data_IF_394320168178
#
_entry.id   IF_394320168178
#
_cell.length_a   1.000
_cell.length_b   1.000
_cell.length_c   1.000
_cell.angle_alpha   90.00
_cell.angle_beta   90.00
_cell.angle_gamma   90.00
#
_symmetry.space_group_name_H-M   'P 1'
#
loop_
_entity.id
_entity.type
_entity.pdbx_description
1 polymer ?
#
# COMPACT_ATOMS: atom_id res chain seq x y z
N UNK A 1 -4.98 17.98 8.44
CA UNK A 1 -3.98 16.87 8.81
C UNK A 1 -3.88 15.65 7.91
N UNK A 2 -4.92 14.56 7.64
CA UNK A 2 -5.34 14.05 6.60
C UNK A 2 -5.01 14.23 5.57
N UNK A 3 -5.12 15.03 4.81
CA UNK A 3 -4.96 15.89 3.28
C UNK A 3 -3.60 15.78 3.47
N UNK A 4 -2.69 16.20 4.03
CA UNK A 4 -1.32 16.38 3.95
C UNK A 4 -0.44 15.55 4.10
N UNK A 5 -1.02 14.31 4.67
CA UNK A 5 -0.24 13.16 4.75
C UNK A 5 -0.51 12.32 3.33
N UNK A 6 -1.19 12.50 3.26
CA UNK A 6 -1.89 12.19 1.47
C UNK A 6 -1.03 12.90 0.43
N UNK A 7 -0.89 14.33 0.55
CA UNK A 7 -0.86 15.01 -0.85
C UNK A 7 0.34 16.42 0.10
N UNK A 8 1.10 16.33 1.21
CA UNK A 8 1.39 17.74 1.15
C UNK A 8 2.13 18.03 0.23
N UNK A 9 2.37 19.46 -0.54
CA UNK A 9 3.63 19.33 -1.28
C UNK A 9 4.75 19.65 -0.72
N UNK A 10 5.01 19.38 0.16
CA UNK A 10 6.40 19.98 1.02
C UNK A 10 6.91 21.81 0.78
N UNK A 11 5.96 22.24 0.83
CA UNK A 11 6.21 24.17 0.37
C UNK A 11 5.40 24.51 1.51
N UNK A 12 6.09 25.44 2.35
CA UNK A 12 5.57 26.43 3.09
C UNK A 12 5.20 27.60 3.15
N UNK A 13 4.44 28.19 3.83
CA UNK A 13 3.52 29.37 3.57
C UNK A 13 4.39 30.68 2.81
N UNK A 14 5.33 30.88 2.97
CA UNK A 14 6.81 31.76 2.23
C UNK A 14 7.25 31.23 1.26
N UNK A 15 6.55 30.09 0.50
CA UNK A 15 7.40 29.62 -0.48
C UNK A 15 8.52 28.64 -0.41
N UNK A 16 9.12 28.72 0.73
CA UNK A 16 10.29 27.94 1.18
C UNK A 16 9.71 26.53 1.21
N UNK A 17 10.96 25.23 1.10
CA UNK A 17 10.88 23.86 0.84
C UNK A 17 10.79 23.60 2.62
N UNK A 18 10.13 22.77 2.38
CA UNK A 18 9.82 21.68 3.56
C UNK A 18 10.35 20.28 3.24
N UNK A 19 10.73 19.57 4.44
CA UNK A 19 11.39 18.59 4.23
C UNK A 19 10.05 17.36 4.86
N UNK A 20 8.46 17.98 4.66
CA UNK A 20 8.01 17.11 4.86
C UNK A 20 6.79 17.12 3.74
N UNK A 21 6.61 15.92 2.84
CA UNK A 21 5.55 15.95 1.57
C UNK A 21 4.56 14.73 2.35
N UNK A 22 3.65 14.75 1.54
CA UNK A 22 2.30 13.79 1.71
C UNK A 22 3.31 12.52 0.66
N UNK A 23 2.38 11.47 0.63
CA UNK A 23 2.95 10.13 0.10
C UNK A 23 2.64 9.99 -1.25
N UNK A 24 1.71 11.79 -1.86
CA UNK A 24 0.98 11.59 -3.57
C UNK A 24 1.79 12.98 -3.45
N UNK A 25 2.77 13.77 -3.42
CA UNK A 25 2.82 15.71 -3.27
C UNK A 25 1.96 16.27 -4.22
N UNK A 26 1.63 15.74 -5.75
CA UNK A 26 0.85 15.92 -6.96
C UNK A 26 -0.52 15.48 -6.72
N UNK A 27 -0.92 14.49 -6.22
CA UNK A 27 -2.35 14.52 -6.33
C UNK A 27 -3.54 15.35 -6.16
N UNK A 28 -4.43 15.73 -6.46
CA UNK A 28 -5.38 16.06 -6.45
C UNK A 28 -6.54 16.30 -5.20
N UNK A 29 -6.82 16.81 -4.71
CA UNK A 29 -7.48 16.77 -3.93
C UNK A 29 -9.47 17.41 -4.07
N UNK A 30 -10.15 16.40 -3.37
CA UNK A 30 -11.50 17.21 -3.47
C UNK A 30 -11.87 16.70 -1.79
N UNK A 31 -12.18 18.21 -0.88
CA UNK A 31 -12.47 18.31 0.11
C UNK A 31 -14.28 17.76 0.32
N UNK A 32 -14.35 16.64 0.80
CA UNK A 32 -16.05 16.71 1.62
C UNK A 32 -16.48 16.90 2.33
N UNK A 33 -16.91 17.75 3.21
CA UNK A 33 -17.10 18.24 4.24
C UNK A 33 -18.76 17.60 4.88
N UNK A 34 -18.65 16.53 5.60
CA UNK A 34 -19.56 16.06 6.31
C UNK A 34 -20.14 16.77 7.65
N UNK A 35 -19.41 17.68 8.47
CA UNK A 35 -19.75 18.48 9.13
C UNK A 35 -20.37 19.73 9.18
N UNK A 36 -21.01 20.17 10.49
CA UNK A 36 -21.12 21.33 10.37
C UNK A 36 -20.63 22.91 10.29
N UNK A 37 -21.57 23.78 9.90
CA UNK A 37 -20.41 25.34 10.22
C UNK A 37 -20.60 25.61 11.68
N UNK A 38 -21.62 25.02 12.23
CA UNK A 38 -21.92 25.61 13.92
C UNK A 38 -20.75 25.47 14.69
N UNK A 39 -19.61 25.92 14.48
CA UNK A 39 -18.88 26.07 15.43
C UNK A 39 -18.48 24.30 15.94
N UNK A 40 -17.80 23.46 15.49
CA UNK A 40 -17.75 22.03 15.48
C UNK A 40 -16.27 22.03 16.39
N UNK A 41 -17.25 22.34 17.63
CA UNK A 41 -16.24 21.80 18.57
C UNK A 41 -16.70 20.27 18.81
N UNK A 42 -16.14 19.62 19.11
CA UNK A 42 -16.34 18.49 19.60
C UNK A 42 -17.76 17.63 20.02
N UNK A 43 -17.83 18.48 20.98
CA UNK A 43 -18.98 18.61 21.92
C UNK A 43 -20.24 18.76 21.13
N UNK A 44 -20.50 19.22 20.32
CA UNK A 44 -21.73 19.79 19.57
C UNK A 44 -21.93 18.78 18.46
N UNK A 45 -21.30 18.34 17.98
CA UNK A 45 -21.36 16.90 16.76
C UNK A 45 -21.32 15.77 17.46
N UNK A 46 -21.78 15.51 18.97
CA UNK A 46 -21.82 14.58 19.40
C UNK A 46 -23.45 14.31 19.85
N UNK A 47 -24.40 16.10 20.16
CA UNK A 47 -25.29 16.01 20.10
C UNK A 47 -25.75 15.48 18.84
N UNK A 48 -25.52 15.70 17.97
CA UNK A 48 -26.18 15.38 16.48
C UNK A 48 -25.53 14.10 15.61
N UNK A 49 -25.48 13.03 16.86
CA UNK A 49 -24.94 11.52 16.01
C UNK A 49 -25.62 11.25 14.79
N UNK A 50 -26.96 11.29 14.73
CA UNK A 50 -27.62 10.77 13.54
C UNK A 50 -27.33 11.63 12.32
N UNK A 51 -27.86 12.81 12.45
CA UNK A 51 -27.20 14.02 11.81
C UNK A 51 -26.09 13.71 10.90
N UNK A 52 -24.67 13.65 12.01
CA UNK A 52 -23.63 13.37 11.41
C UNK A 52 -23.43 12.07 10.88
N UNK A 53 -24.52 10.93 10.65
CA UNK A 53 -24.23 9.98 10.12
C UNK A 53 -24.52 9.96 8.98
N UNK A 54 -25.84 10.38 8.67
CA UNK A 54 -26.29 10.49 7.48
C UNK A 54 -26.07 11.74 6.91
N UNK A 55 -25.01 12.68 7.36
CA UNK A 55 -24.40 13.69 6.25
C UNK A 55 -23.23 12.71 5.85
N UNK A 56 -22.58 12.08 6.74
CA UNK A 56 -21.61 11.14 6.16
C UNK A 56 -21.92 10.03 5.13
N UNK A 57 -23.04 9.50 5.13
CA UNK A 57 -23.62 8.49 4.58
C UNK A 57 -23.94 9.57 2.86
N UNK A 58 -24.30 10.95 2.84
CA UNK A 58 -24.54 11.44 1.53
C UNK A 58 -23.57 12.07 0.96
N UNK A 59 -22.21 12.38 1.68
CA UNK A 59 -20.94 12.42 1.22
C UNK A 59 -20.04 11.42 0.81
N UNK A 60 -20.19 10.26 1.18
CA UNK A 60 -19.96 9.00 0.57
C UNK A 60 -21.01 8.82 -1.02
N UNK A 61 -22.15 8.99 -0.85
CA UNK A 61 -23.04 8.36 -2.02
C UNK A 61 -22.49 9.66 -2.93
N UNK A 62 -22.78 11.10 -2.76
CA UNK A 62 -21.78 12.13 -3.84
C UNK A 62 -20.83 12.01 -4.18
N UNK A 63 -19.71 11.22 -3.43
CA UNK A 63 -18.43 11.29 -4.21
C UNK A 63 -18.51 9.73 -5.41
N UNK A 64 -19.40 8.52 -4.78
CA UNK A 64 -19.80 7.79 -6.00
C UNK A 64 -20.60 8.64 -7.46
N UNK A 65 -21.43 9.40 -6.84
CA UNK A 65 -22.33 10.20 -7.97
C UNK A 65 -21.35 10.89 -9.10
N UNK A 66 -20.27 11.19 -8.28
CA UNK A 66 -19.43 12.37 -9.27
C UNK A 66 -18.03 11.81 -9.52
N UNK A 67 -17.94 10.27 -9.23
CA UNK A 67 -16.14 9.81 -9.26
C UNK A 67 -16.06 9.84 -10.85
N UNK A 68 -16.95 10.29 -11.83
CA UNK A 68 -16.82 10.37 -12.99
C UNK A 68 -16.90 11.85 -13.51
N UNK A 69 -16.57 13.22 -13.25
CA UNK A 69 -17.18 14.10 -13.46
C UNK A 69 -15.76 14.68 -13.94
N UNK A 70 -16.00 15.69 -15.07
CA UNK A 70 -14.73 16.42 -15.34
C UNK A 70 -15.04 18.16 -14.19
N UNK A 71 -13.70 18.19 -13.84
CA UNK A 71 -13.72 19.33 -13.05
C UNK A 71 -13.41 20.74 -13.64
N UNK A 72 -13.91 21.84 -13.63
CA UNK A 72 -13.25 23.13 -14.01
C UNK A 72 -12.24 23.63 -13.82
N UNK A 73 -11.30 23.80 -14.27
CA UNK A 73 -10.34 24.28 -14.22
C UNK A 73 -8.77 23.44 -13.85
N UNK A 74 -9.09 22.30 -13.95
CA UNK A 74 -8.23 21.18 -13.95
C UNK A 74 -7.54 20.54 -15.05
N UNK A 75 -6.52 19.90 -15.20
CA UNK A 75 -6.72 18.81 -16.28
C UNK A 75 -7.05 17.83 -16.19
N UNK A 76 -7.48 17.34 -17.82
CA UNK A 76 -8.14 16.34 -17.84
C UNK A 76 -7.32 14.92 -17.24
N UNK A 77 -6.46 14.88 -17.11
CA UNK A 77 -5.95 13.73 -15.94
C UNK A 77 -6.19 13.66 -14.04
N UNK A 78 -7.20 14.65 -14.18
CA UNK A 78 -7.41 15.40 -12.64
C UNK A 78 -8.92 15.61 -12.44
N UNK A 79 -9.69 15.15 -13.65
CA UNK A 79 -10.85 14.70 -13.40
C UNK A 79 -11.47 13.34 -12.82
N UNK A 80 -12.84 13.21 -12.11
CA UNK A 80 -12.86 12.05 -11.53
C UNK A 80 -12.60 12.44 -10.00
N UNK A 81 -13.07 11.30 -9.26
CA UNK A 81 -12.49 10.68 -7.87
C UNK A 81 -11.73 9.32 -8.08
N UNK A 82 -10.76 9.25 -7.92
CA UNK A 82 -10.12 7.86 -7.90
C UNK A 82 -10.16 6.75 -6.40
N UNK A 83 -10.09 7.73 -5.34
CA UNK A 83 -9.83 7.53 -4.43
C UNK A 83 -10.76 8.55 -3.37
N UNK A 84 -11.35 7.41 -2.38
CA UNK A 84 -11.79 7.93 -0.95
C UNK A 84 -10.97 7.44 0.24
N UNK A 85 -10.05 8.56 0.96
CA UNK A 85 -9.26 8.42 2.23
C UNK A 85 -9.90 8.65 3.15
N UNK A 86 -10.39 7.78 4.41
CA UNK A 86 -11.33 7.24 5.30
C UNK A 86 -10.49 7.31 6.57
N UNK A 87 -10.58 8.46 6.99
CA UNK A 87 -9.75 9.11 8.87
C UNK A 87 -10.78 8.80 9.79
N UNK A 88 -12.32 8.48 9.42
CA UNK A 88 -12.95 8.81 10.79
C UNK A 88 -13.98 6.75 10.42
N UNK A 89 -14.65 6.83 11.59
CA UNK A 89 -15.55 5.49 11.59
C UNK A 89 -16.30 5.68 12.53
N UNK A 90 -17.52 4.75 12.64
CA UNK A 90 -18.36 4.66 13.76
C UNK A 90 -18.01 3.36 14.92
N UNK A 91 -17.66 4.10 15.88
CA UNK A 91 -17.67 3.46 17.12
C UNK A 91 -19.09 2.24 17.43
N UNK A 92 -18.38 0.68 16.92
CA UNK A 92 -19.12 -0.08 17.66
C UNK A 92 -19.32 -0.72 18.91
N UNK A 93 -19.84 -0.48 19.89
CA UNK A 93 -20.01 -0.94 21.37
C UNK A 93 -20.44 -2.51 21.39
N UNK A 94 -21.38 -2.95 20.31
CA UNK A 94 -21.74 -4.10 20.26
C UNK A 94 -20.98 -5.29 20.05
N UNK A 95 -20.88 -6.42 20.82
CA UNK A 95 -20.56 -7.60 20.98
C UNK A 95 -19.52 -8.25 20.09
N UNK A 96 -18.73 -7.81 19.70
CA UNK A 96 -17.98 -8.13 18.58
C UNK A 96 -17.58 -7.37 17.33
N UNK A 97 -18.16 -5.83 17.35
CA UNK A 97 -18.15 -5.41 16.44
C UNK A 97 -18.77 -5.50 15.40
N UNK A 98 -18.75 -5.14 13.87
CA UNK A 98 -19.26 -5.14 12.73
C UNK A 98 -19.07 -6.50 11.90
N UNK A 99 -19.88 -6.95 11.64
CA UNK A 99 -19.62 -8.37 10.35
C UNK A 99 -19.33 -7.55 8.92
N UNK A 100 -19.54 -6.63 8.41
CA UNK A 100 -19.42 -5.77 7.14
C UNK A 100 -20.58 -5.36 6.62
N UNK A 101 -21.65 -6.00 7.09
CA UNK A 101 -23.43 -5.99 6.29
C UNK A 101 -23.74 -5.02 6.58
N UNK A 102 -23.28 -3.75 8.13
CA UNK A 102 -23.78 -2.64 7.88
C UNK A 102 -23.67 -1.67 7.08
N UNK A 103 -24.79 -0.72 6.56
CA UNK A 103 -24.70 0.53 5.68
C UNK A 103 -23.65 1.05 5.50
N UNK A 104 -23.02 1.31 6.92
CA UNK A 104 -21.43 1.91 6.01
C UNK A 104 -20.65 1.53 5.76
N UNK A 105 -20.48 -0.13 6.19
CA UNK A 105 -19.12 -0.85 5.59
C UNK A 105 -19.92 -1.29 3.73
N UNK A 106 -21.24 -1.41 3.38
CA UNK A 106 -21.51 -1.34 2.58
C UNK A 106 -21.62 -0.55 1.07
N UNK A 107 -21.64 0.62 2.02
CA UNK A 107 -21.60 1.99 0.55
C UNK A 107 -19.67 2.05 0.69
N UNK A 108 -19.28 1.64 0.96
CA UNK A 108 -17.72 1.48 0.89
C UNK A 108 -17.68 0.72 -0.32
N UNK A 109 -18.09 -0.64 -0.12
CA UNK A 109 -18.03 -1.84 -0.70
C UNK A 109 -18.65 -1.47 -2.30
N UNK A 110 -19.76 -0.44 -2.12
CA UNK A 110 -20.36 -0.30 -3.30
C UNK A 110 -19.22 0.72 -4.65
N UNK A 111 -18.72 1.34 -3.54
CA UNK A 111 -17.46 2.76 -4.43
C UNK A 111 -16.14 1.44 -4.45
N UNK A 112 -16.24 0.47 -3.87
CA UNK A 112 -15.16 -0.11 -4.30
C UNK A 112 -15.47 -1.21 -6.01
N UNK A 113 -16.30 -1.46 -6.08
CA UNK A 113 -17.33 -1.89 -7.16
C UNK A 113 -17.37 -0.86 -8.39
N UNK A 114 -17.94 0.39 -8.16
CA UNK A 114 -17.95 1.23 -9.24
C UNK A 114 -16.49 2.25 -9.76
N UNK A 115 -15.48 1.17 -9.01
CA UNK A 115 -14.54 2.14 -9.67
C UNK A 115 -13.08 2.73 -8.60
N UNK A 116 -13.95 3.17 -7.51
CA UNK A 116 -13.33 4.28 -6.66
C UNK A 116 -12.53 3.51 -5.64
N UNK A 117 -11.29 3.32 -4.79
CA UNK A 117 -10.33 2.49 -4.11
C UNK A 117 -11.28 3.19 -3.23
N UNK A 118 -11.11 2.74 -1.45
CA UNK A 118 -11.32 2.84 -0.82
C UNK A 118 -10.28 2.37 0.61
N UNK A 119 -9.34 3.37 1.22
CA UNK A 119 -8.82 3.40 2.21
C UNK A 119 -9.44 4.28 3.45
N UNK A 120 -9.78 2.93 4.65
CA UNK A 120 -10.39 3.34 5.49
C UNK A 120 -9.17 3.18 7.13
N UNK A 121 -9.93 3.99 7.98
CA UNK A 121 -8.71 3.62 9.31
C UNK A 121 -9.74 2.49 10.34
N UNK A 122 -8.74 1.67 10.17
CA UNK A 122 -8.99 0.50 11.85
C UNK A 122 -9.18 0.80 13.14
N UNK A 123 -9.29 2.46 13.08
CA UNK A 123 -9.62 2.60 14.40
C UNK A 123 -8.60 2.64 15.51
N UNK A 124 -9.17 3.28 16.81
CA UNK A 124 -7.69 3.84 17.81
C UNK A 124 -8.16 3.07 19.17
N UNK A 125 -8.88 2.18 19.22
CA UNK A 125 -9.43 1.22 20.94
C UNK A 125 -8.50 0.18 21.07
N UNK A 126 -7.40 0.27 20.66
CA UNK A 126 -6.04 -0.45 20.97
C UNK A 126 -6.23 -2.43 20.85
N UNK A 127 -5.61 -2.42 21.45
CA UNK A 127 -5.51 -4.26 21.19
C UNK A 127 -6.32 -5.37 21.80
N UNK A 128 -7.30 -4.41 22.71
CA UNK A 128 -8.20 -5.22 23.65
C UNK A 128 -9.69 -4.73 22.64
N UNK A 129 -9.81 -4.10 21.68
CA UNK A 129 -11.03 -3.68 20.71
C UNK A 129 -11.97 -4.94 20.72
N UNK A 130 -13.26 -4.68 21.01
CA UNK A 130 -14.24 -5.87 21.02
C UNK A 130 -14.77 -5.42 19.56
N UNK A 131 -13.78 -6.25 18.41
CA UNK A 131 -13.61 -6.20 17.05
C UNK A 131 -13.75 -4.80 16.10
N UNK A 132 -13.73 -4.76 15.21
CA UNK A 132 -14.12 -3.89 14.30
C UNK A 132 -15.32 -2.88 14.03
N UNK A 133 -15.42 -1.49 14.30
CA UNK A 133 -16.72 -0.69 13.72
C UNK A 133 -17.36 -1.12 12.04
N UNK A 134 -18.28 -0.34 11.77
CA UNK A 134 -18.60 0.00 10.77
C UNK A 134 -17.18 0.70 10.11
N UNK A 135 -17.83 0.80 8.76
CA UNK A 135 -16.76 1.04 7.97
C UNK A 135 -15.33 0.14 7.95
N UNK A 136 -14.97 0.21 8.87
CA UNK A 136 -13.48 -0.58 9.08
C UNK A 136 -13.76 -2.09 8.89
N UNK A 137 -14.88 -2.70 8.57
CA UNK A 137 -15.40 -3.72 8.88
C UNK A 137 -15.72 -4.17 7.04
N UNK A 138 -15.54 -2.85 6.51
CA UNK A 138 -15.94 -3.73 4.63
C UNK A 138 -15.03 -4.87 4.17
N UNK A 139 -15.86 -5.45 3.51
CA UNK A 139 -15.16 -6.64 2.57
C UNK A 139 -14.32 -6.05 1.60
N UNK A 140 -14.42 -5.01 0.98
CA UNK A 140 -13.70 -4.70 -0.44
C UNK A 140 -12.69 -3.62 -0.10
N UNK A 141 -12.92 -2.60 1.13
CA UNK A 141 -11.90 -1.64 1.05
C UNK A 141 -10.63 -1.51 1.82
N UNK A 142 -10.06 -0.92 1.71
CA UNK A 142 -8.53 -1.15 2.25
C UNK A 142 -8.28 -0.68 4.19
N UNK A 143 -8.59 -1.22 4.78
CA UNK A 143 -8.49 -1.51 6.16
C UNK A 143 -7.21 -0.78 6.59
N UNK A 144 -6.72 -0.44 7.56
CA UNK A 144 -5.52 0.40 7.86
C UNK A 144 -5.56 0.72 9.36
N UNK A 145 -4.25 -0.29 9.40
CA UNK A 145 -3.58 0.05 11.13
C UNK A 145 -2.53 0.77 10.89
N UNK A 146 -2.17 1.45 12.33
CA UNK A 146 -1.09 2.72 12.92
C UNK A 146 0.08 1.57 13.30
N UNK A 147 1.61 1.90 12.50
CA UNK A 147 2.77 1.53 13.32
C UNK A 147 2.62 2.79 13.92
N UNK A 148 4.28 2.72 14.91
CA UNK A 148 5.01 3.50 15.61
C UNK A 148 6.60 3.17 14.93
N UNK A 149 7.42 4.06 14.21
CA UNK A 149 7.91 3.97 13.41
C UNK A 149 9.09 4.37 14.53
N UNK A 150 9.06 4.71 15.35
CA UNK A 150 10.04 5.36 16.54
C UNK A 150 10.31 6.47 16.21
N UNK A 151 9.55 7.13 14.93
CA UNK A 151 10.77 8.61 14.65
C UNK A 151 12.24 8.06 13.89
N UNK A 152 12.55 7.28 13.39
CA UNK A 152 13.55 6.54 12.15
C UNK A 152 13.32 5.88 11.17
N UNK A 153 14.59 6.19 10.01
CA UNK A 153 14.44 5.32 8.98
C UNK A 153 14.52 3.87 8.77
N UNK A 154 14.82 3.21 10.14
CA UNK A 154 14.87 2.33 10.44
C UNK A 154 13.68 1.15 10.28
N UNK A 155 12.82 0.56 9.00
CA UNK A 155 11.47 -0.08 9.46
C UNK A 155 11.68 -1.28 10.48
N UNK A 156 13.29 -1.95 10.22
CA UNK A 156 13.43 -3.06 11.35
C UNK A 156 12.58 -2.80 13.08
N UNK A 157 12.89 -1.22 13.23
CA UNK A 157 12.20 -1.26 14.85
C UNK A 157 10.90 -0.95 15.03
N UNK A 158 10.32 -0.23 13.89
CA UNK A 158 9.24 -0.39 13.31
C UNK A 158 8.04 -1.18 14.17
N UNK A 159 7.24 -0.64 15.18
CA UNK A 159 5.98 -1.66 15.89
C UNK A 159 4.87 -1.27 15.45
N UNK A 160 3.76 -2.07 15.96
CA UNK A 160 2.44 -1.93 16.02
C UNK A 160 2.12 -0.73 16.97
N UNK A 161 1.19 0.65 16.36
CA UNK A 161 0.70 1.45 17.76
C UNK A 161 0.01 0.82 18.40
N UNK A 162 0.64 0.93 19.99
CA UNK A 162 -0.67 0.45 20.98
C UNK A 162 -1.85 0.84 20.99
N UNK A 163 -2.49 1.81 20.29
CA UNK A 163 -3.88 2.57 20.34
C UNK A 163 -4.38 1.89 18.77
N UNK A 164 -3.64 1.00 18.18
CA UNK A 164 -4.46 0.65 16.77
C UNK A 164 -5.57 -0.54 17.04
N UNK A 165 -6.27 -0.22 16.40
CA UNK A 165 -7.27 -1.55 16.45
C UNK A 165 -6.95 -2.50 15.73
N UNK A 166 -7.27 -4.04 16.15
CA UNK A 166 -6.62 -5.23 15.89
C UNK A 166 -7.92 -6.15 15.26
N UNK A 167 -7.68 -7.18 14.16
CA UNK A 167 -8.65 -7.74 13.76
C UNK A 167 -8.39 -9.44 14.58
N UNK A 168 -9.41 -10.39 13.44
CA UNK A 168 -10.14 -9.86 12.38
C UNK A 168 -11.55 -9.11 12.79
N UNK A 169 -12.54 -8.88 11.69
CA UNK A 169 -13.33 -8.81 11.89
C UNK A 169 -14.62 -9.27 12.20
N UNK A 170 -15.73 -9.57 12.87
CA UNK A 170 -17.10 -10.13 12.83
C UNK A 170 -16.56 -11.32 11.83
N UNK A 171 -17.25 -12.75 11.62
CA UNK A 171 -17.96 -13.30 10.28
C UNK A 171 -18.57 -12.67 9.90
N UNK A 172 -19.47 -12.52 8.70
CA UNK A 172 -20.86 -12.05 8.40
C UNK A 172 -21.81 -13.49 7.84
N UNK A 173 -20.88 -14.30 7.87
CA UNK A 173 -22.31 -16.32 7.55
C UNK A 173 -21.96 -16.27 6.31
N UNK A 174 -21.00 -15.37 5.36
CA UNK A 174 -20.82 -15.80 4.04
C UNK A 174 -20.33 -17.04 3.47
N UNK A 175 -19.46 -17.38 4.42
CA UNK A 175 -18.67 -18.64 4.54
C UNK A 175 -17.19 -18.40 4.01
N UNK A 176 -16.82 -17.51 3.53
CA UNK A 176 -15.79 -16.84 3.00
C UNK A 176 -14.47 -16.39 4.22
N UNK A 177 -13.91 -16.60 4.71
CA UNK A 177 -13.14 -16.70 6.01
C UNK A 177 -12.29 -15.27 5.96
N UNK A 178 -11.84 -15.39 4.44
CA UNK A 178 -10.67 -14.43 3.62
C UNK A 178 -11.31 -12.40 3.69
N UNK A 179 -12.47 -12.85 4.05
CA UNK A 179 -13.19 -11.28 4.02
C UNK A 179 -13.31 -10.47 5.67
N UNK A 180 -13.21 -11.58 6.49
CA UNK A 180 -12.74 -11.02 7.76
C UNK A 180 -11.49 -10.61 8.08
N UNK A 181 -10.38 -10.68 7.17
CA UNK A 181 -8.95 -10.91 7.83
C UNK A 181 -9.00 -9.38 7.35
N UNK A 182 -9.15 -8.36 8.11
CA UNK A 182 -8.90 -6.98 8.54
C UNK A 182 -7.87 -6.63 9.71
N UNK A 183 -7.65 -5.94 9.76
CA UNK A 183 -6.97 -4.85 8.81
C UNK A 183 -6.16 -5.04 8.12
N UNK A 184 -6.33 -4.80 6.30
CA UNK A 184 -5.47 -5.10 5.32
C UNK A 184 -3.63 -4.68 5.04
N UNK A 185 -3.20 -3.77 5.63
CA UNK A 185 -2.27 -3.64 5.30
C UNK A 185 -1.93 -2.48 6.93
N UNK A 186 -0.46 -2.07 7.35
CA UNK A 186 -0.35 -0.80 8.43
C UNK A 186 0.59 0.24 7.40
N UNK A 187 0.41 1.33 8.13
CA UNK A 187 1.42 1.93 7.37
C UNK A 187 1.88 3.16 9.31
N UNK A 188 2.71 3.79 8.90
CA UNK A 188 2.99 4.66 10.17
C UNK A 188 2.08 5.65 10.87
N UNK A 189 1.71 5.95 11.84
CA UNK A 189 0.51 6.72 12.06
C UNK A 189 0.60 7.21 13.83
N UNK A 190 2.04 7.29 14.22
CA UNK A 190 2.18 7.88 15.58
C UNK A 190 3.25 9.03 15.28
N UNK A 191 2.74 9.73 16.24
CA UNK A 191 4.03 10.89 16.71
C UNK A 191 4.27 11.67 15.21
N UNK A 192 3.40 11.79 13.81
CA UNK A 192 3.38 12.57 12.82
C UNK A 192 3.97 13.92 12.82
N UNK A 193 4.29 14.67 12.00
CA UNK A 193 4.45 15.96 11.97
C UNK A 193 3.78 15.99 10.11
N UNK A 194 2.54 17.16 10.90
CA UNK A 194 1.32 17.04 9.66
C UNK A 194 1.13 18.64 9.21
N UNK A 195 0.56 18.88 8.31
CA UNK A 195 0.00 19.93 7.90
C UNK A 195 -1.06 20.96 8.24
N UNK A 196 -0.74 21.59 8.78
CA UNK A 196 -1.58 22.42 9.56
C UNK A 196 -2.48 23.12 8.99
N UNK A 197 -4.00 23.05 9.09
CA UNK A 197 -5.43 23.52 8.14
C UNK A 197 -5.26 24.85 8.48
N UNK A 198 -4.79 25.51 9.33
CA UNK A 198 -5.21 27.04 10.40
C UNK A 198 -3.94 27.96 10.18
N UNK A 199 -3.54 28.59 9.11
CA UNK A 199 -2.61 28.90 8.21
C UNK A 199 -2.78 30.77 8.61
N UNK A 200 -4.35 30.80 8.69
CA UNK A 200 -4.35 32.82 8.80
C UNK A 200 -5.57 32.83 10.10
N UNK A 201 -5.46 33.57 10.95
CA UNK A 201 -6.02 34.45 11.89
C UNK A 201 -7.05 33.81 12.80
N UNK A 202 -6.37 33.41 14.12
CA UNK A 202 -6.74 33.10 15.23
C UNK A 202 -8.36 32.46 15.69
N UNK A 203 -8.54 31.90 14.66
CA UNK A 203 -9.97 31.01 14.88
C UNK A 203 -9.70 29.47 15.31
N UNK A 204 -8.23 29.21 14.75
CA UNK A 204 -8.31 27.94 15.46
C UNK A 204 -7.72 27.90 17.14
N UNK A 205 -8.86 27.39 17.39
CA UNK A 205 -8.67 26.67 19.05
C UNK A 205 -7.89 26.01 18.53
N UNK A 206 -6.85 26.06 19.71
CA UNK A 206 -5.31 25.24 19.56
C UNK A 206 -5.75 23.75 20.72
N UNK A 207 -6.37 22.87 19.98
CA UNK A 207 -7.29 21.80 20.83
C UNK A 207 -6.11 20.99 20.93
N UNK A 208 -4.98 20.86 20.24
CA UNK A 208 -3.51 20.24 19.93
C UNK A 208 -2.52 20.80 20.88
N UNK A 209 -3.03 21.93 20.54
CA UNK A 209 -1.62 22.65 21.24
C UNK A 209 -0.49 23.11 20.58
N UNK A 210 -0.89 23.27 19.23
CA UNK A 210 0.06 23.86 18.02
C UNK A 210 -0.13 24.98 17.79
N UNK A 211 0.69 25.58 17.95
CA UNK A 211 0.72 27.43 17.74
C UNK A 211 0.25 27.21 16.11
N UNK A 212 -1.26 28.33 15.69
CA UNK A 212 -1.48 28.59 14.64
C UNK A 212 -0.23 29.39 13.65
N UNK A 213 1.31 29.12 14.15
CA UNK A 213 2.04 30.51 13.36
C UNK A 213 2.53 29.90 12.25
N UNK A 214 3.18 30.78 11.43
CA UNK A 214 3.60 31.46 10.33
C UNK A 214 4.32 29.62 9.62
N UNK A 215 4.44 28.66 10.18
CA UNK A 215 4.50 27.28 10.27
C UNK A 215 3.25 26.65 10.06
N UNK A 216 2.83 25.77 8.82
CA UNK A 216 2.08 25.16 8.21
C UNK A 216 2.40 23.43 8.63
N UNK A 217 3.65 23.19 9.45
CA UNK A 217 4.19 21.88 9.39
C UNK A 217 4.38 21.68 11.16
N UNK A 218 3.64 21.81 11.65
CA UNK A 218 4.41 21.95 13.44
C UNK A 218 3.41 21.22 14.14
N UNK A 219 2.41 20.55 14.09
CA UNK A 219 1.82 20.16 14.76
C UNK A 219 2.20 18.66 14.76
N UNK A 220 1.76 17.89 15.93
CA UNK A 220 2.16 16.24 15.68
C UNK A 220 1.01 15.62 16.36
N UNK A 221 0.18 13.98 15.66
CA UNK A 221 -0.69 13.56 15.98
C UNK A 221 -0.29 12.32 15.55
N UNK A 222 -1.36 11.28 16.55
CA UNK A 222 -1.40 9.93 16.25
C UNK A 222 -2.80 9.43 16.34
N UNK A 223 -2.69 8.16 15.01
CA UNK A 223 -3.64 7.21 14.92
C UNK A 223 -3.50 6.90 13.70
N UNK A 224 -4.84 5.66 13.30
CA UNK A 224 -5.19 5.35 12.81
C UNK A 224 -5.57 6.30 11.54
N UNK A 225 -6.15 7.13 11.76
CA UNK A 225 -6.04 8.51 10.54
C UNK A 225 -5.33 9.32 10.25
N UNK A 226 -4.01 9.22 10.37
CA UNK A 226 -2.66 9.08 10.06
C UNK A 226 -2.04 8.18 9.17
N UNK A 227 -2.27 6.76 9.00
CA UNK A 227 -1.81 5.94 8.43
C UNK A 227 -2.49 6.07 7.35
N UNK A 228 -3.58 5.73 7.29
CA UNK A 228 -4.78 5.77 6.50
C UNK A 228 -4.22 6.61 4.77
N UNK A 229 -4.38 8.42 5.04
CA UNK A 229 -4.38 9.08 4.37
C UNK A 229 -2.86 9.05 3.59
N UNK A 230 -1.71 8.19 4.43
CA UNK A 230 -0.50 7.74 3.75
C UNK A 230 -0.67 7.24 2.81
N UNK A 231 -1.35 5.54 2.91
CA UNK A 231 -1.85 4.62 2.46
C UNK A 231 -2.65 5.01 0.86
N UNK A 232 -3.44 6.04 1.19
CA UNK A 232 -4.21 6.80 0.09
C UNK A 232 -3.02 7.05 -0.70
N UNK A 233 -2.21 8.09 -0.61
CA UNK A 233 -1.24 8.37 -1.54
C UNK A 233 -0.44 7.31 -2.07
N UNK A 234 -0.03 6.33 -1.42
CA UNK A 234 0.81 5.26 -2.11
C UNK A 234 -0.34 4.28 -3.29
N UNK A 235 -1.45 4.67 -2.66
CA UNK A 235 -2.65 4.29 -3.82
C UNK A 235 -2.74 4.83 -4.92
N UNK A 236 -2.79 6.57 -4.70
CA UNK A 236 -2.49 7.54 -5.87
C UNK A 236 -1.33 7.18 -6.63
N UNK A 237 -0.19 6.69 -6.23
CA UNK A 237 0.90 6.30 -6.83
C UNK A 237 0.86 5.34 -7.78
N UNK A 238 0.16 3.89 -7.31
CA UNK A 238 -0.53 2.79 -7.65
C UNK A 238 -0.79 3.51 -9.01
N UNK A 239 -2.03 4.12 -8.71
CA UNK A 239 -2.93 3.95 -10.14
C UNK A 239 -2.08 5.02 -11.23
N UNK A 240 -1.62 6.38 -10.70
CA UNK A 240 -0.35 6.59 -11.88
C UNK A 240 0.44 6.06 -13.02
N UNK A 241 0.57 5.07 -12.01
CA UNK A 241 1.99 3.95 -12.34
C UNK A 241 1.09 3.43 -13.40
N UNK A 242 -0.23 3.01 -13.17
CA UNK A 242 -1.22 2.25 -14.23
C UNK A 242 -2.55 2.22 -13.51
N UNK A 243 -2.75 2.73 -14.72
CA UNK A 243 -4.20 3.54 -14.82
C UNK A 243 -5.36 2.48 -15.06
N UNK A 244 -4.76 1.20 -15.50
CA UNK A 244 -5.66 0.33 -16.38
C UNK A 244 -5.95 -0.61 -15.00
N UNK A 245 -5.18 -0.69 -13.36
CA UNK A 245 -5.77 -1.73 -12.11
C UNK A 245 -7.38 -1.10 -11.76
N UNK A 246 -8.03 -2.07 -11.88
CA UNK A 246 -8.81 -2.45 -10.69
C UNK A 246 -8.62 -2.27 -9.09
N UNK A 247 -10.06 -1.20 -8.77
CA UNK A 247 -9.59 -1.20 -6.87
C UNK A 247 -9.46 -2.44 -6.21
N UNK A 248 -9.59 -3.74 -6.61
CA UNK A 248 -9.17 -5.07 -6.35
C UNK A 248 -7.97 -5.22 -6.51
N UNK A 249 -7.40 -5.05 -7.74
CA UNK A 249 -6.06 -5.48 -7.98
C UNK A 249 -5.68 -4.57 -7.29
N UNK A 250 -5.60 -3.60 -6.89
CA UNK A 250 -4.83 -2.11 -6.04
C UNK A 250 -4.70 -2.90 -4.62
N UNK A 251 -5.79 -3.13 -4.35
CA UNK A 251 -5.82 -3.71 -3.08
C UNK A 251 -4.99 -5.04 -2.75
N UNK A 252 -4.56 -6.05 -3.76
CA UNK A 252 -4.15 -7.12 -4.06
C UNK A 252 -2.48 -6.70 -3.75
N UNK A 253 -2.25 -6.21 -4.70
CA UNK A 253 -0.73 -5.34 -4.85
C UNK A 253 -0.34 -4.50 -3.73
N UNK A 254 -1.27 -3.97 -3.13
CA UNK A 254 -0.65 -3.59 -1.68
C UNK A 254 -0.50 -4.24 -0.52
N UNK A 255 -1.20 -5.19 -0.47
CA UNK A 255 -1.21 -6.84 0.09
C UNK A 255 0.46 -7.67 0.25
N UNK A 256 0.30 -7.94 -1.42
CA UNK A 256 1.12 -8.67 -1.85
C UNK A 256 2.75 -8.09 -2.10
N UNK A 257 2.98 -6.81 -1.73
CA UNK A 257 4.24 -6.07 -2.16
C UNK A 257 4.17 -5.63 -0.32
N UNK A 258 3.45 -5.67 0.24
CA UNK A 258 3.70 -5.45 1.68
C UNK A 258 5.09 -5.97 2.36
N UNK A 259 5.73 -5.15 3.22
CA UNK A 259 6.65 -5.97 4.41
C UNK A 259 6.20 -6.54 5.28
N UNK A 260 6.13 -7.73 5.54
CA UNK A 260 5.49 -8.97 6.44
C UNK A 260 6.12 -8.65 7.92
N UNK A 261 5.00 -8.95 8.63
CA UNK A 261 5.47 -8.80 10.08
C UNK A 261 4.47 -8.95 10.96
N UNK A 262 5.03 -9.52 11.79
CA UNK A 262 4.39 -10.59 13.03
C UNK A 262 4.06 -12.23 12.37
N UNK A 263 3.94 -13.43 13.47
CA UNK A 263 3.50 -13.99 13.03
C UNK A 263 2.14 -14.25 12.61
N UNK A 264 1.75 -15.37 11.16
CA UNK A 264 0.48 -15.53 11.24
C UNK A 264 -0.72 -15.69 11.97
N UNK A 265 -1.71 -14.57 11.91
CA UNK A 265 -2.90 -15.48 13.20
C UNK A 265 -3.99 -15.94 13.05
N UNK A 266 -3.82 -16.74 11.57
CA UNK A 266 -5.16 -17.03 10.69
C UNK A 266 -4.45 -18.23 9.81
N UNK A 267 -3.24 -19.41 10.16
CA UNK A 267 -2.85 -19.22 8.94
C UNK A 267 -3.25 -20.80 8.08
N UNK A 268 -4.51 -21.08 8.47
CA UNK A 268 -5.48 -22.14 7.99
C UNK A 268 -6.60 -21.20 6.86
N UNK A 269 -6.41 -20.19 7.48
CA UNK A 269 -7.03 -19.69 6.21
C UNK A 269 -6.08 -18.61 5.23
N UNK A 270 -5.24 -18.12 5.84
CA UNK A 270 -4.27 -17.13 4.97
C UNK A 270 -3.26 -17.42 5.94
N UNK A 271 -1.99 -17.72 5.27
CA UNK A 271 -0.58 -18.17 6.03
C UNK A 271 -0.04 -16.67 5.99
N UNK A 272 -0.11 -15.34 5.49
CA UNK A 272 0.28 -14.28 5.83
C UNK A 272 -0.37 -13.07 6.59
N UNK A 273 -1.51 -13.23 6.87
CA UNK A 273 -2.28 -12.09 7.33
C UNK A 273 -1.97 -12.52 9.10
N UNK A 274 -1.71 -10.91 9.30
CA UNK A 274 -1.49 -10.86 10.85
C UNK A 274 -2.61 -9.97 11.49
N UNK A 275 -3.16 -9.80 12.79
CA UNK A 275 -4.59 -9.20 13.40
C UNK A 275 -4.02 -7.92 13.01
N UNK A 276 -2.67 -7.92 13.74
CA UNK A 276 -2.03 -5.86 13.94
C UNK A 276 -1.73 -5.73 12.76
N UNK A 277 -0.75 -6.22 12.39
CA UNK A 277 -0.32 -5.35 10.91
C UNK A 277 -0.59 -5.75 9.66
N UNK A 278 -2.16 -6.49 9.32
CA UNK A 278 -2.47 -7.06 7.90
C UNK A 278 -1.35 -8.09 7.54
N UNK A 279 -1.55 -7.32 6.49
CA UNK A 279 -0.14 -7.96 6.01
C UNK A 279 0.91 -7.84 5.59
N UNK A 280 1.24 -6.82 6.45
CA UNK A 280 2.21 -6.14 6.62
C UNK A 280 2.24 -4.69 6.86
N UNK A 281 3.35 -4.25 6.65
CA UNK A 281 3.86 -2.39 6.37
C UNK A 281 3.67 -2.11 4.74
N UNK A 282 3.14 -1.13 4.78
CA UNK A 282 3.41 -0.74 3.25
C UNK A 282 4.01 -0.51 2.89
N UNK A 283 4.60 -0.66 1.79
CA UNK A 283 5.59 -0.53 0.63
C UNK A 283 5.69 0.06 -0.65
N UNK A 284 5.93 1.43 -1.02
CA UNK A 284 5.48 2.02 -2.09
C UNK A 284 6.11 1.79 -3.09
N UNK A 285 7.15 1.45 -2.92
CA UNK A 285 8.21 1.48 -3.76
C UNK A 285 8.07 -0.08 -4.66
N UNK A 286 7.64 -0.53 -3.86
CA UNK A 286 7.51 -2.20 -4.21
C UNK A 286 6.36 -2.35 -4.73
N UNK A 287 5.19 -1.38 -4.59
CA UNK A 287 3.92 -1.63 -4.68
C UNK A 287 3.67 -0.89 -6.50
N UNK A 288 4.53 -0.05 -6.73
CA UNK A 288 4.64 1.03 -8.12
C UNK A 288 5.56 0.51 -9.13
N UNK A 289 6.72 -0.33 -7.95
CA UNK A 289 7.13 -1.51 -9.19
C UNK A 289 6.65 -2.66 -9.96
N UNK A 290 5.48 -3.24 -9.25
CA UNK A 290 4.93 -3.80 -9.45
C UNK A 290 3.71 -3.90 -10.47
N UNK A 291 2.74 -2.27 -10.04
CA UNK A 291 2.32 -1.52 -10.85
C UNK A 291 2.71 -1.02 -12.44
N UNK A 292 4.06 -0.72 -12.38
CA UNK A 292 4.74 -0.67 -14.25
C UNK A 292 4.90 -2.52 -14.25
N UNK A 293 5.46 -3.32 -13.90
CA UNK A 293 5.62 -4.16 -14.09
C UNK A 293 4.34 -4.94 -15.07
N UNK A 294 2.94 -4.95 -14.50
CA UNK A 294 1.95 -5.25 -15.00
C UNK A 294 1.88 -4.51 -15.97
N UNK A 295 1.64 -3.58 -16.26
CA UNK A 295 1.24 -1.66 -17.53
C UNK A 295 2.35 -2.67 -18.62
N UNK A 296 3.79 -2.75 -17.95
CA UNK A 296 4.46 -2.54 -19.22
C UNK A 296 4.78 -4.32 -20.10
N UNK A 297 4.43 -4.91 -19.15
CA UNK A 297 3.87 -6.66 -19.37
C UNK A 297 2.49 -6.95 -20.60
N UNK A 298 1.66 -6.09 -20.25
CA UNK A 298 0.21 -6.08 -20.66
C UNK A 298 -0.67 -6.92 -19.87
N UNK A 299 -0.48 -7.32 -18.78
CA UNK A 299 -0.63 -8.27 -17.72
C UNK A 299 -1.72 -7.91 -17.07
N UNK A 300 -2.13 -6.38 -16.63
CA UNK A 300 -3.18 -5.67 -15.90
C UNK A 300 -4.87 -6.73 -16.13
N UNK A 301 -5.29 -7.06 -17.64
CA UNK A 301 -6.39 -7.19 -18.26
C UNK A 301 -6.36 -8.92 -17.41
N UNK A 302 -5.47 -9.55 -17.29
CA UNK A 302 -5.21 -11.31 -16.78
C UNK A 302 -4.98 -11.65 -15.26
N UNK A 303 -4.95 -10.43 -14.34
CA UNK A 303 -4.83 -10.18 -12.85
C UNK A 303 -6.06 -10.98 -12.40
N UNK A 304 -6.45 -12.41 -11.95
CA UNK A 304 -7.56 -12.05 -11.12
C UNK A 304 -7.69 -12.08 -9.38
N UNK A 305 -7.72 -10.80 -8.33
CA UNK A 305 -7.26 -11.06 -7.31
C UNK A 305 -7.76 -11.72 -6.44
N UNK A 306 -8.66 -12.75 -7.19
CA UNK A 306 -9.33 -13.82 -6.21
C UNK A 306 -7.90 -14.70 -6.09
N UNK A 307 -7.05 -15.15 -7.27
CA UNK A 307 -6.01 -16.11 -6.75
C UNK A 307 -4.81 -15.85 -6.07
N UNK A 308 -4.39 -16.37 -5.28
CA UNK A 308 -3.46 -16.08 -4.67
C UNK A 308 -2.23 -16.85 -4.56
N UNK A 309 -0.95 -16.16 -4.60
CA UNK A 309 0.17 -17.32 -4.40
C UNK A 309 1.22 -15.88 -4.34
N UNK A 310 2.00 -16.66 -2.59
CA UNK A 310 2.86 -15.71 -1.64
C UNK A 310 4.50 -17.10 -1.77
N UNK A 311 5.46 -15.95 -1.81
CA UNK A 311 6.53 -16.63 -1.62
C UNK A 311 6.42 -16.68 0.09
N UNK A 312 7.30 -18.00 0.72
CA UNK A 312 7.57 -18.60 1.58
C UNK A 312 9.11 -18.72 2.06
N UNK A 313 9.75 -19.38 1.38
CA UNK A 313 11.08 -19.23 1.32
C UNK A 313 11.82 -19.39 0.35
N UNK A 314 13.18 -18.93 0.29
CA UNK A 314 14.30 -19.36 -0.62
C UNK A 314 15.63 -19.74 0.07
N UNK A 315 15.80 -20.98 -0.41
CA UNK A 315 16.86 -21.45 0.29
C UNK A 315 17.80 -21.54 -0.93
N UNK A 316 19.80 -20.83 -0.79
CA UNK A 316 20.23 -21.02 -1.43
C UNK A 316 20.87 -22.04 -1.20
N UNK A 317 21.89 -23.94 -2.39
CA UNK A 317 22.80 -24.08 -1.42
C UNK A 317 23.22 -25.31 -3.08
N UNK A 318 23.18 -26.30 -2.81
CA UNK A 318 23.10 -27.11 -4.25
C UNK A 318 22.22 -27.08 -5.01
N UNK A 319 21.37 -26.81 -4.48
CA UNK A 319 20.06 -26.53 -5.01
C UNK A 319 19.19 -25.71 -4.79
N UNK A 320 18.41 -24.94 -5.38
CA UNK A 320 17.71 -23.38 -5.20
C UNK A 320 16.64 -24.20 -4.93
N UNK A 321 15.88 -23.89 -3.72
CA UNK A 321 14.52 -24.41 -3.54
C UNK A 321 13.87 -23.12 -2.93
N UNK A 322 12.66 -22.68 -3.93
CA UNK A 322 11.94 -21.72 -3.75
C UNK A 322 10.71 -22.40 -3.84
N UNK A 323 9.54 -22.00 -2.17
CA UNK A 323 8.65 -22.81 -2.02
C UNK A 323 7.63 -21.82 -1.47
N UNK A 324 5.92 -21.75 -1.58
CA UNK A 324 5.33 -20.97 -1.33
C UNK A 324 4.05 -20.98 -1.30
N UNK A 325 3.02 -20.61 -0.67
CA UNK A 325 1.40 -21.29 -0.91
C UNK A 325 0.70 -19.93 -2.13
N UNK A 326 -0.28 -21.29 -2.48
CA UNK A 326 -0.92 -20.67 -3.55
C UNK A 326 -2.37 -20.92 -2.91
N UNK A 327 -3.50 -20.48 -3.56
CA UNK A 327 -5.17 -20.69 -3.36
C UNK A 327 -5.75 -19.63 -3.89
N UNK A 328 -7.34 -20.15 -4.06
CA UNK A 328 -8.43 -19.44 -5.13
C UNK A 328 -9.10 -18.92 -3.94
N UNK A 329 -9.85 -17.92 -3.97
CA UNK A 329 -10.67 -17.64 -2.56
C UNK A 329 -12.12 -18.14 -3.01
N UNK A 330 -12.33 -17.54 -4.58
CA UNK A 330 -13.42 -17.85 -5.31
C UNK A 330 -13.74 -19.53 -6.04
N UNK A 331 -12.90 -19.95 -6.44
CA UNK A 331 -12.52 -21.67 -6.77
C UNK A 331 -11.06 -21.88 -6.77
N UNK A 332 -11.35 -23.10 -7.24
CA UNK A 332 -9.65 -24.07 -6.94
C UNK A 332 -8.54 -23.58 -8.28
N UNK A 333 -7.52 -23.02 -7.97
CA UNK A 333 -6.53 -22.89 -9.43
C UNK A 333 -6.06 -24.10 -9.91
N UNK A 334 -5.66 -24.49 -11.07
CA UNK A 334 -5.51 -25.07 -11.70
C UNK A 334 -4.08 -25.47 -11.94
N UNK A 335 -3.05 -24.96 -11.91
CA UNK A 335 -1.93 -25.24 -11.44
C UNK A 335 -1.31 -24.07 -11.34
N UNK A 336 0.28 -24.05 -10.26
CA UNK A 336 0.92 -23.01 -10.24
C UNK A 336 2.27 -22.90 -10.96
N UNK A 337 2.65 -22.13 -11.50
CA UNK A 337 3.85 -22.50 -12.95
C UNK A 337 4.56 -21.38 -12.50
N UNK A 338 6.03 -21.21 -13.31
CA UNK A 338 7.34 -20.49 -13.06
C UNK A 338 8.11 -20.43 -14.33
N UNK A 339 8.25 -19.48 -14.58
CA UNK A 339 9.60 -18.86 -15.72
C UNK A 339 10.49 -18.57 -15.49
N UNK A 340 11.96 -18.77 -16.10
CA UNK A 340 12.99 -17.96 -15.43
C UNK A 340 13.78 -17.31 -16.67
N UNK A 341 14.07 -16.02 -16.49
CA UNK A 341 14.04 -14.79 -17.36
C UNK A 341 13.31 -14.69 -18.65
N UNK A 342 12.17 -14.51 -18.44
CA UNK A 342 10.63 -14.75 -18.97
C UNK A 342 11.05 -15.90 -20.18
N UNK A 343 11.44 -16.89 -19.97
CA UNK A 343 11.03 -18.43 -20.39
C UNK A 343 9.93 -18.68 -20.95
N UNK A 344 9.92 -20.42 -21.02
CA UNK A 344 8.69 -20.65 -21.06
C UNK A 344 8.26 -20.95 -19.83
N UNK A 345 6.72 -21.11 -19.57
CA UNK A 345 6.21 -21.15 -18.13
C UNK A 345 6.08 -22.97 -18.14
N UNK A 346 6.71 -23.02 -16.66
CA UNK A 346 6.52 -24.44 -16.26
C UNK A 346 6.09 -24.70 -15.25
N UNK A 347 5.65 -26.19 -14.59
CA UNK A 347 4.50 -26.43 -13.57
C UNK A 347 5.76 -26.40 -12.50
N UNK A 348 5.00 -26.55 -11.14
CA UNK A 348 5.80 -26.09 -10.00
C UNK A 348 5.70 -27.77 -9.70
N UNK A 349 5.85 -27.93 -8.31
CA UNK A 349 5.29 -29.53 -8.00
C UNK A 349 4.84 -28.93 -6.71
N UNK A 350 3.94 -29.72 -6.03
CA UNK A 350 3.35 -29.21 -4.92
C UNK A 350 3.14 -30.29 -3.80
N UNK A 351 3.09 -29.83 -2.39
CA UNK A 351 2.25 -30.60 -1.49
C UNK A 351 0.89 -31.33 -1.53
N UNK A 352 -0.13 -30.85 -2.31
CA UNK A 352 -1.29 -31.71 -2.89
C UNK A 352 -1.01 -31.19 -3.82
N UNK A 353 -2.29 -31.55 -4.89
CA UNK A 353 -2.38 -31.57 -6.37
C UNK A 353 -3.64 -30.67 -6.33
N UNK A 354 -3.47 -29.75 -6.84
CA UNK A 354 -4.50 -27.68 -6.81
C UNK A 354 -6.28 -28.51 -7.16
N UNK A 355 -6.42 -29.34 -7.61
CA UNK A 355 -7.70 -29.79 -7.95
C UNK A 355 -8.46 -30.78 -6.82
N UNK A 356 -7.52 -31.09 -5.97
CA UNK A 356 -7.91 -31.90 -4.89
C UNK A 356 -8.32 -31.20 -3.36
N UNK A 357 -7.11 -30.34 -3.53
CA UNK A 357 -7.35 -28.95 -2.43
C UNK A 357 -8.91 -27.83 -1.93
N UNK A 358 -9.03 -27.79 -3.67
CA UNK A 358 -10.28 -27.14 -3.24
C UNK A 358 -10.05 -25.50 -2.92
N UNK A 359 -11.44 -24.55 -3.01
CA UNK A 359 -11.06 -23.53 -2.96
C UNK A 359 -10.81 -23.27 -1.69
N UNK A 360 -10.27 -21.97 -1.11
CA UNK A 360 -10.01 -20.97 0.37
C UNK A 360 -8.99 -22.08 1.46
N UNK A 361 -8.25 -23.16 0.70
CA UNK A 361 -7.07 -24.20 1.12
C UNK A 361 -5.80 -23.74 0.54
N UNK A 362 -5.48 -23.21 1.31
CA UNK A 362 -3.75 -22.92 0.93
C UNK A 362 -2.93 -24.08 0.92
N UNK A 363 -2.16 -24.30 -0.10
CA UNK A 363 -1.32 -25.45 -0.43
C UNK A 363 0.18 -24.94 -1.00
N UNK A 364 1.06 -25.98 -0.41
CA UNK A 364 2.52 -25.44 -0.67
C UNK A 364 2.46 -26.19 -1.91
N UNK A 365 3.54 -24.96 -3.05
CA UNK A 365 4.57 -25.20 -4.18
C UNK A 365 5.86 -25.24 -3.94
N UNK A 366 6.60 -26.20 -4.78
CA UNK A 366 7.87 -25.68 -4.68
C UNK A 366 8.55 -25.23 -6.45
N UNK A 367 9.57 -24.72 -6.60
CA UNK A 367 10.53 -24.64 -7.51
C UNK A 367 12.13 -25.15 -7.16
N UNK A 368 11.90 -26.51 -8.17
CA UNK A 368 13.84 -26.78 -7.53
C UNK A 368 14.68 -26.84 -9.03
N UNK A 369 15.70 -25.58 -8.66
CA UNK A 369 17.03 -25.09 -9.67
C UNK A 369 17.77 -25.60 -9.38
N UNK A 370 18.47 -26.39 -10.55
CA UNK A 370 19.73 -26.34 -9.94
C UNK A 370 21.20 -25.31 -10.30
N UNK A 371 21.43 -24.95 -9.99
CA UNK A 371 22.59 -23.61 -10.23
C UNK A 371 23.71 -23.99 -11.73
N UNK A 372 23.80 -25.49 -11.41
CA UNK A 372 24.60 -25.43 -12.73
C UNK A 372 23.98 -25.69 -13.85
N UNK A 373 22.88 -25.72 -13.83
CA UNK A 373 22.10 -25.40 -15.17
C UNK A 373 21.76 -23.78 -15.99
N UNK A 374 21.66 -23.45 -14.91
CA UNK A 374 21.96 -21.58 -15.25
C UNK A 374 22.92 -21.70 -15.52
N UNK A 375 22.56 -20.08 -16.35
CA UNK A 375 24.03 -19.48 -16.80
C UNK A 375 25.12 -18.96 -15.87
N UNK A 376 26.60 -18.63 -16.11
CA UNK A 376 26.88 -17.81 -14.50
C UNK A 376 25.88 -16.49 -14.81
N UNK A 377 25.91 -16.24 -13.07
CA UNK A 377 25.28 -14.66 -13.01
C UNK A 377 23.81 -14.91 -12.45
N UNK A 378 23.17 -13.52 -12.33
CA UNK A 378 21.63 -13.18 -11.50
C UNK A 378 20.66 -13.65 -12.91
N UNK A 379 19.63 -14.41 -12.33
CA UNK A 379 18.30 -14.87 -12.56
C UNK A 379 17.57 -14.55 -12.06
N UNK A 380 16.72 -13.94 -12.51
CA UNK A 380 14.99 -13.42 -12.41
C UNK A 380 13.98 -14.91 -12.23
N UNK A 381 13.34 -15.86 -11.61
CA UNK A 381 12.11 -16.49 -11.48
C UNK A 381 11.17 -15.88 -11.03
N UNK A 382 10.17 -16.01 -11.95
CA UNK A 382 8.86 -15.76 -12.10
C UNK A 382 7.87 -16.73 -11.38
N UNK A 383 6.93 -16.20 -10.59
CA UNK A 383 6.12 -17.99 -10.32
C UNK A 383 4.58 -17.21 -10.11
N UNK A 384 3.82 -17.48 -10.54
CA UNK A 384 2.12 -17.20 -10.25
C UNK A 384 1.45 -19.28 -10.21
N UNK A 385 0.35 -18.46 -9.70
CA UNK A 385 -0.84 -19.48 -9.48
C UNK A 385 -1.79 -18.75 -10.70
N UNK A 386 -2.56 -19.97 -11.65
CA UNK A 386 -3.39 -19.68 -12.90
C UNK A 386 -5.00 -20.95 -12.51
N UNK A 387 -5.73 -19.77 -12.90
CA UNK A 387 -7.02 -20.38 -12.77
C UNK A 387 -7.98 -20.10 -14.23
N UNK A 388 -7.81 -21.07 -15.24
CA UNK A 388 -8.04 -20.92 -16.88
C UNK A 388 -7.69 -20.27 -17.69
N UNK A 389 -7.93 -18.49 -18.21
CA UNK A 389 -7.00 -17.61 -18.23
C UNK A 389 -5.98 -16.66 -17.89
N UNK A 390 -7.06 -16.88 -16.29
CA UNK A 390 -6.65 -15.57 -15.51
C UNK A 390 -5.58 -15.98 -14.43
N UNK A 391 -4.81 -15.24 -13.77
CA UNK A 391 -3.77 -15.40 -12.98
C UNK A 391 -3.69 -14.89 -11.54
N UNK A 392 -2.96 -14.97 -10.42
CA UNK A 392 -2.60 -13.96 -9.74
C UNK A 392 -1.57 -13.14 -10.19
N UNK A 393 -1.44 -11.85 -8.97
CA UNK A 393 -0.12 -11.68 -9.16
C UNK A 393 0.75 -12.41 -9.53
N UNK A 394 2.43 -11.70 -9.49
CA UNK A 394 3.49 -12.61 -9.80
C UNK A 394 4.09 -12.32 -8.64
N UNK A 395 5.15 -13.30 -8.31
CA UNK A 395 6.26 -13.46 -7.16
C UNK A 395 7.29 -13.28 -8.28
N UNK A 396 8.41 -12.60 -7.59
CA UNK A 396 9.92 -12.44 -8.05
C UNK A 396 10.71 -13.06 -7.01
N UNK A 397 11.82 -13.83 -7.82
CA UNK A 397 12.93 -14.22 -7.08
C UNK A 397 13.84 -13.70 -7.82
N UNK A 398 15.26 -13.19 -7.18
CA UNK A 398 16.69 -13.26 -7.68
C UNK A 398 17.35 -14.46 -6.99
N UNK A 399 17.68 -15.48 -8.08
CA UNK A 399 18.54 -16.52 -7.90
C UNK A 399 19.76 -16.57 -9.00
N UNK A 400 21.31 -17.14 -8.37
CA UNK A 400 22.44 -16.95 -8.80
C UNK A 400 23.11 -18.54 -9.79
N UNK A 401 22.89 -18.28 -10.98
CA UNK A 401 23.41 -19.53 -11.39
C UNK A 401 24.54 -19.62 -11.90
N UNK A 402 25.71 -20.90 -11.60
CA UNK A 402 27.00 -21.12 -11.12
C UNK A 402 27.54 -22.18 -12.90
N UNK A 403 26.51 -22.56 -13.59
CA UNK A 403 27.12 -23.26 -15.27
C UNK A 403 27.71 -22.66 -16.17
N UNK A 404 28.24 -23.13 -16.78
CA UNK A 404 28.90 -22.68 -17.87
C UNK A 404 27.97 -22.65 -18.90
N UNK A 405 28.68 -21.04 -19.65
CA UNK A 405 27.45 -20.44 -20.93
C UNK A 405 27.63 -22.03 -21.76
N UNK A 406 27.65 -22.82 -21.57
CA UNK A 406 27.20 -23.96 -22.73
C UNK A 406 25.98 -24.50 -22.10
N UNK A 407 26.39 -24.55 -20.52
CA UNK A 407 24.64 -25.55 -20.33
C UNK A 407 23.12 -24.80 -20.87
N UNK A 408 23.21 -23.52 -21.26
CA UNK A 408 21.97 -22.76 -21.36
C UNK A 408 21.72 -22.94 -23.19
N UNK A 409 22.33 -23.93 -23.55
CA UNK A 409 21.82 -23.94 -25.08
C UNK A 409 20.92 -24.67 -25.50
N UNK A 410 19.61 -23.96 -25.10
CA UNK A 410 17.92 -24.45 -25.30
C UNK A 410 17.23 -23.04 -26.04
N UNK A 411 17.79 -22.02 -25.67
CA UNK A 411 17.58 -20.88 -26.43
C UNK A 411 17.89 -20.01 -27.59
N UNK A 412 17.75 -19.76 -29.12
CA UNK A 412 17.50 -19.43 -29.77
C UNK A 412 18.19 -18.17 -29.86
N UNK A 413 19.58 -18.13 -30.39
CA UNK A 413 20.22 -16.63 -29.96
C UNK A 413 19.82 -15.24 -30.61
N UNK A 414 18.93 -15.40 -30.96
CA UNK A 414 17.64 -14.37 -31.25
C UNK A 414 16.85 -13.80 -29.86
N UNK A 415 16.98 -15.10 -29.05
CA UNK A 415 16.44 -14.51 -27.73
C UNK A 415 17.36 -13.50 -26.95
N UNK A 416 18.65 -14.18 -27.16
CA UNK A 416 19.53 -13.94 -25.87
C UNK A 416 19.90 -12.04 -26.58
N UNK A 417 19.87 -12.14 -28.03
CA UNK A 417 19.78 -10.40 -28.41
C UNK A 417 19.01 -9.14 -27.63
N UNK A 418 17.76 -9.92 -27.68
CA UNK A 418 16.75 -9.13 -27.10
C UNK A 418 16.34 -8.92 -25.40
N UNK A 419 17.13 -10.11 -24.74
CA UNK A 419 17.04 -9.84 -23.39
C UNK A 419 18.00 -8.92 -23.23
N UNK A 420 19.51 -9.07 -23.86
CA UNK A 420 20.68 -8.41 -22.98
C UNK A 420 20.61 -7.23 -23.86
N UNK A 421 19.56 -6.58 -24.91
CA UNK A 421 19.35 -5.03 -24.75
C UNK A 421 18.20 -4.49 -23.77
N UNK A 422 16.78 -5.35 -23.76
CA UNK A 422 16.18 -4.70 -22.33
C UNK A 422 17.20 -4.98 -21.06
N UNK A 423 17.76 -5.86 -20.94
CA UNK A 423 18.79 -5.77 -19.39
C UNK A 423 19.62 -4.83 -19.49
N UNK A 424 20.78 -4.31 -20.97
CA UNK A 424 21.20 -3.26 -21.07
C UNK A 424 20.45 -2.35 -20.75
N UNK A 425 19.12 -1.64 -21.10
CA UNK A 425 18.30 -0.89 -21.16
C UNK A 425 18.01 -0.41 -19.62
N UNK A 426 17.59 -1.52 -19.12
CA UNK A 426 17.38 -1.46 -17.56
C UNK A 426 18.66 -1.46 -16.63
N UNK A 427 19.73 -1.94 -16.86
CA UNK A 427 21.55 -1.66 -16.07
C UNK A 427 21.64 -0.09 -16.84
N UNK A 428 21.54 0.51 -17.64
CA UNK A 428 21.64 1.79 -18.44
C UNK A 428 20.81 2.78 -17.67
N UNK A 429 19.23 2.24 -17.27
CA UNK A 429 18.51 3.22 -16.66
C UNK A 429 18.64 3.39 -15.55
N UNK A 430 19.11 2.46 -14.31
CA UNK A 430 19.51 2.37 -13.06
C UNK A 430 20.91 2.72 -13.00
N UNK A 431 21.42 2.70 -14.37
CA UNK A 431 22.95 3.54 -13.34
C UNK A 431 22.73 5.01 -14.09
N UNK A 432 21.74 5.48 -15.05
CA UNK A 432 21.33 7.02 -15.04
C UNK A 432 20.60 7.33 -14.13
N UNK A 433 19.49 6.79 -13.70
CA UNK A 433 19.62 6.81 -12.45
C UNK A 433 20.03 7.39 -11.24
N UNK A 434 21.44 6.17 -10.69
CA UNK A 434 21.97 6.18 -9.81
C UNK A 434 23.06 7.39 -10.17
N UNK A 435 23.69 7.29 -11.45
CA UNK A 435 24.19 8.78 -11.45
C UNK A 435 23.60 9.78 -11.34
N UNK A 436 22.63 10.36 -11.83
CA UNK A 436 21.89 11.32 -11.68
C UNK A 436 21.72 11.49 -10.17
N UNK A 437 21.40 10.48 -9.36
CA UNK A 437 21.10 10.75 -7.87
C UNK A 437 22.20 10.70 -7.08
N UNK A 438 23.11 10.59 -7.54
CA UNK A 438 24.82 10.86 -6.75
C UNK A 438 25.00 11.79 -7.27
N UNK A 439 24.88 12.55 -8.77
CA UNK A 439 25.26 14.02 -9.04
C UNK A 439 24.56 15.29 -8.06
N UNK A 440 22.98 14.83 -7.87
CA UNK A 440 22.31 15.92 -7.26
C UNK A 440 22.23 15.62 -5.61
N UNK A 441 22.90 14.77 -4.55
CA UNK A 441 23.24 14.08 -3.89
C UNK A 441 24.63 14.78 -3.94
N UNK A 442 25.70 15.05 -4.45
CA UNK A 442 26.71 15.43 -4.57
C UNK A 442 26.74 16.99 -4.83
N UNK A 443 25.79 17.59 -5.31
CA UNK A 443 25.25 19.16 -5.58
C UNK A 443 24.51 19.27 -3.86
N UNK A 444 23.65 18.35 -3.47
CA UNK A 444 23.01 18.70 -2.24
C UNK A 444 24.40 18.93 -0.90
N UNK A 445 25.19 18.10 -0.83
CA UNK A 445 26.24 17.92 0.13
C UNK A 445 27.09 19.30 0.22
N UNK A 446 27.37 19.72 -1.23
CA UNK A 446 27.92 20.43 -2.13
C UNK A 446 27.56 22.58 -1.32
N UNK A 447 26.18 22.32 -1.33
CA UNK A 447 25.55 23.41 -1.05
C UNK A 447 25.38 23.15 0.39
N UNK A 448 25.15 22.13 1.53
CA UNK A 448 25.40 21.63 2.78
C UNK A 448 26.29 22.50 3.23
N UNK A 449 27.64 22.35 2.32
CA UNK A 449 28.88 22.45 3.12
C UNK A 449 29.33 24.17 2.56
N UNK A 450 28.15 24.70 1.76
CA UNK A 450 28.79 25.76 1.60
C UNK A 450 27.98 26.86 2.29
N UNK A 451 26.84 26.37 2.78
CA UNK A 451 26.15 26.82 3.89
C UNK A 451 26.75 27.12 5.27
N UNK A 452 27.11 25.82 6.02
CA UNK A 452 28.09 25.70 6.99
C UNK A 452 29.25 26.75 6.96
N UNK A 453 29.52 26.98 6.09
CA UNK A 453 30.73 28.09 5.29
C UNK A 453 30.32 29.36 5.86
N UNK A 454 28.69 29.55 5.86
CA UNK A 454 28.35 31.13 5.29
C UNK A 454 27.93 31.68 6.68
N UNK A 455 27.39 29.94 7.12
CA UNK A 455 27.11 30.36 9.04
C UNK A 455 28.42 30.66 9.90
N UNK A 456 29.36 29.89 9.42
CA UNK A 456 30.33 30.14 9.85
C UNK A 456 31.13 31.58 10.20
N UNK A 457 31.40 32.18 8.86
CA UNK A 457 31.53 33.47 8.77
C UNK A 457 30.76 34.37 9.42
N UNK A 458 29.48 34.39 8.98
CA UNK A 458 28.52 35.20 9.69
C UNK A 458 28.29 35.55 10.97
N UNK A 459 28.69 33.86 12.45
CA UNK A 459 28.83 34.07 13.49
C UNK A 459 30.13 34.82 14.13
N UNK A 460 31.19 34.41 12.87
CA UNK A 460 32.27 35.55 13.45
C UNK A 460 32.51 37.24 13.42
N UNK A 461 31.56 37.48 12.44
CA UNK A 461 31.33 39.18 12.15
C UNK A 461 30.38 39.51 12.92
N UNK A 462 29.76 38.73 13.67
CA UNK A 462 28.68 39.24 15.13
C UNK A 462 29.54 39.18 15.83
N UNK A 463 30.70 38.67 16.41
CA UNK A 463 31.26 38.30 17.24
C UNK A 463 32.67 39.68 17.32
N UNK A 464 32.63 40.40 16.42
CA UNK A 464 33.72 41.62 16.60
C UNK A 464 32.74 42.97 16.50
#
# INVERSE_FOLDING_TARGET
ACMGMASATGIEADGSQSDFYGSAPDAGLVDVRIGTDVGAGPFENYLLEQEFYESAMNGLQWIIDHRDDAWAGVDEASHGIDIISLSWGITSHENGGSDGNDMHSRILDEAMELGVVVSNAAGNDGEDNDGLSGMSASSLSITVAATDDQNTVNRSDDTIAGYSSRGPRKDNGDGNPVNELVPEISAPGSNIIQAEGCVSSGGCNNFLGADASDNTYTGRGSGTSYATPAVSGVIALVIEANENLTPLQIKEILKHTSELRGEPSAPEVDPYWNRDFGYGMVDARAAVDLALFLRDSDQSPLIDPSLQSHSLNLTIGDVINITGHAWGQAGSIDRVEYRVDGGEWMETTYSATPSEVGALTPFLWHVLLNPAKLASGEHTVEVHAVAGAMHSLPVFFEVTGSGSAESAMGIPPIAIGAVALVGLFWLSSLVLIRYRSDDEIEAMIDNVRTRDEIDEVVEAELLE
#
